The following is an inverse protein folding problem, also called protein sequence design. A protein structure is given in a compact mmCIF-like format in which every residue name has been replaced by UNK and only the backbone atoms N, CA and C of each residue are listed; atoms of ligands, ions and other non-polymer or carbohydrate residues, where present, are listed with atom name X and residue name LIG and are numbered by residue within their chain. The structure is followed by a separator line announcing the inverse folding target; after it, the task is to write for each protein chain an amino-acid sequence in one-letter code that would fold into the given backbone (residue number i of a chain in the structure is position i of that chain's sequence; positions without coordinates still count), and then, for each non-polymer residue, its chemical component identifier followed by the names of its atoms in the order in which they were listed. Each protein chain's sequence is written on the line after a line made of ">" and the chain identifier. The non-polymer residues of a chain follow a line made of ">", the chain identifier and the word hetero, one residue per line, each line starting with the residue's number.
data_IF_633612243467
#
_entry.id   IF_633612243467
#
_cell.length_a   1.000
_cell.length_b   1.000
_cell.length_c   1.000
_cell.angle_alpha   90.00
_cell.angle_beta   90.00
_cell.angle_gamma   90.00
#
_symmetry.space_group_name_H-M   'P 1'
#
loop_
_entity.id
_entity.type
_entity.pdbx_description
1 polymer ?
#
# COMPACT_ATOMS: atom_id res chain seq x y z
N UNK A 1 -18.29 14.22 8.62
CA UNK A 1 -16.59 14.53 8.32
C UNK A 1 -16.60 14.20 6.10
N UNK A 2 -16.54 15.40 5.59
CA UNK A 2 -16.77 15.19 4.47
C UNK A 2 -16.09 14.83 3.53
N UNK A 3 -14.21 14.08 4.20
CA UNK A 3 -13.63 13.50 3.21
C UNK A 3 -13.65 12.08 3.00
N UNK A 4 -13.69 11.35 4.22
CA UNK A 4 -14.13 10.46 3.94
C UNK A 4 -15.44 9.53 2.93
N UNK A 5 -16.52 10.76 2.66
CA UNK A 5 -17.15 10.81 1.76
C UNK A 5 -17.05 10.82 0.37
N UNK A 6 -16.06 11.80 0.41
CA UNK A 6 -15.23 11.80 -1.19
C UNK A 6 -14.73 10.78 -1.54
N UNK A 7 -13.82 10.08 -0.40
CA UNK A 7 -13.29 9.31 -0.01
C UNK A 7 -13.90 7.76 -1.01
N UNK A 8 -14.96 7.75 -0.08
CA UNK A 8 -15.87 6.43 -1.37
C UNK A 8 -16.53 6.74 -2.03
N UNK A 9 -17.04 7.99 -2.83
CA UNK A 9 -17.32 8.34 -4.01
C UNK A 9 -16.44 8.38 -4.82
N UNK A 10 -15.16 8.14 -4.84
CA UNK A 10 -13.96 7.84 -5.71
C UNK A 10 -13.50 6.26 -5.14
N UNK A 11 -14.13 5.83 -4.86
CA UNK A 11 -14.06 3.88 -4.71
C UNK A 11 -12.76 4.19 -3.95
N UNK A 12 -12.15 4.65 -3.20
CA UNK A 12 -11.04 4.90 -1.93
C UNK A 12 -11.11 4.28 -0.89
N UNK A 13 -12.58 3.91 -0.67
CA UNK A 13 -13.01 3.23 0.92
C UNK A 13 -12.95 1.96 1.06
N UNK A 14 -12.88 1.17 -0.52
CA UNK A 14 -11.88 -0.22 -0.48
C UNK A 14 -11.12 -0.33 0.29
N UNK A 15 -9.72 0.39 0.75
CA UNK A 15 -8.47 0.12 1.47
C UNK A 15 -8.99 0.60 2.80
N UNK A 16 -10.08 1.11 3.62
CA UNK A 16 -10.33 1.68 5.12
C UNK A 16 -10.67 0.05 5.61
N UNK A 17 -10.62 0.32 6.79
CA UNK A 17 -11.00 -0.95 7.80
C UNK A 17 -12.51 -1.53 7.41
N UNK A 18 -13.07 -2.61 7.26
CA UNK A 18 -14.41 -2.72 7.15
C UNK A 18 -15.11 -2.18 8.72
N UNK A 19 -14.68 -2.09 9.39
CA UNK A 19 -15.62 -1.32 10.50
C UNK A 19 -15.89 0.23 9.90
N UNK A 20 -14.79 0.54 8.97
CA UNK A 20 -15.24 2.20 8.55
C UNK A 20 -16.41 1.67 7.12
N UNK A 21 -15.85 0.96 6.11
CA UNK A 21 -16.49 0.49 5.24
C UNK A 21 -18.17 0.44 5.63
N UNK A 22 -18.77 -0.22 7.24
CA UNK A 22 -20.09 -0.58 7.15
C UNK A 22 -20.64 0.65 7.65
N UNK A 23 -20.04 2.16 7.57
CA UNK A 23 -20.17 3.09 8.40
C UNK A 23 -20.35 3.11 10.01
N UNK A 24 -19.33 2.75 10.57
CA UNK A 24 -18.84 2.83 11.78
C UNK A 24 -18.69 3.97 12.24
N UNK A 25 -18.84 4.94 13.39
CA UNK A 25 -18.58 5.93 13.66
C UNK A 25 -18.07 5.92 15.32
N UNK A 26 -17.03 6.91 15.48
CA UNK A 26 -16.14 7.35 14.42
C UNK A 26 -14.97 6.25 13.75
N UNK A 27 -15.17 6.35 12.26
CA UNK A 27 -14.07 6.01 11.70
C UNK A 27 -12.72 6.11 11.72
N UNK A 28 -11.67 5.46 12.12
CA UNK A 28 -10.47 5.54 11.86
C UNK A 28 -10.02 4.61 10.31
N UNK A 29 -10.30 5.39 9.54
CA UNK A 29 -9.44 4.80 8.13
C UNK A 29 -7.94 4.08 8.50
N UNK A 30 -7.25 4.34 9.36
CA UNK A 30 -5.78 4.11 9.61
C UNK A 30 -4.99 4.98 8.46
N UNK A 31 -5.62 6.05 7.73
CA UNK A 31 -4.90 7.19 6.75
C UNK A 31 -4.60 8.73 7.22
N UNK A 32 -3.45 8.99 7.90
CA UNK A 32 -3.38 10.30 8.03
C UNK A 32 -4.28 11.58 7.19
N UNK A 33 -4.93 12.44 7.80
CA UNK A 33 -6.06 12.79 6.98
C UNK A 33 -5.40 13.44 6.00
N UNK A 34 -4.31 14.37 5.95
CA UNK A 34 -3.45 14.56 4.80
C UNK A 34 -3.38 13.91 3.97
N UNK A 35 -2.95 12.77 3.90
CA UNK A 35 -2.55 11.85 3.25
C UNK A 35 -4.33 11.24 2.40
N UNK A 36 -5.18 11.38 3.29
CA UNK A 36 -6.10 11.24 2.34
C UNK A 36 -6.71 12.03 1.45
N UNK A 37 -6.29 13.46 1.69
CA UNK A 37 -6.36 14.19 0.88
C UNK A 37 -5.84 14.28 -0.44
N UNK A 38 -4.38 13.48 -0.22
CA UNK A 38 -3.97 13.55 -1.59
C UNK A 38 -3.99 12.41 -1.90
N UNK A 39 -5.01 11.26 -1.62
CA UNK A 39 -5.45 10.16 -2.33
C UNK A 39 -6.54 10.70 -3.19
N UNK A 40 -7.49 11.61 -2.05
CA UNK A 40 -8.31 12.34 -3.14
C UNK A 40 -8.21 13.19 -4.26
N UNK A 41 -7.46 13.74 -4.22
CA UNK A 41 -6.56 14.07 -5.11
C UNK A 41 -6.09 13.49 -6.36
N UNK A 42 -5.81 12.40 -6.24
CA UNK A 42 -4.65 11.41 -7.11
C UNK A 42 -5.29 10.46 -7.16
N UNK A 43 -6.91 10.80 -7.19
CA UNK A 43 -8.19 9.40 -7.48
C UNK A 43 -8.25 8.71 -9.11
N UNK A 44 -7.96 9.57 -9.72
CA UNK A 44 -8.34 9.79 -11.11
C UNK A 44 -6.71 9.05 -11.33
N UNK A 45 -6.21 9.30 -11.46
CA UNK A 45 -4.51 8.78 -11.56
C UNK A 45 -4.36 7.50 -11.22
N UNK A 46 -4.60 7.76 -9.79
CA UNK A 46 -4.47 5.82 -8.77
C UNK A 46 -5.52 4.79 -9.74
N UNK A 47 -6.58 5.31 -10.39
CA UNK A 47 -7.95 4.41 -11.23
C UNK A 47 -7.29 3.94 -12.35
N UNK A 48 -6.44 5.53 -13.27
CA UNK A 48 -5.64 4.95 -14.26
C UNK A 48 -4.61 3.81 -14.70
N UNK A 49 -4.33 4.25 -13.12
CA UNK A 49 -2.80 3.00 -13.13
C UNK A 49 -2.81 1.63 -12.18
N UNK A 50 -4.54 1.41 -12.16
CA UNK A 50 -4.45 0.35 -10.80
C UNK A 50 -3.81 -1.01 -11.90
N UNK A 51 -3.51 -1.69 -11.20
CA UNK A 51 -3.32 -3.19 -11.55
C UNK A 51 -1.82 -3.14 -11.88
N UNK A 52 -1.40 -2.25 -12.12
CA UNK A 52 0.46 -1.46 -12.60
C UNK A 52 1.74 -1.60 -11.27
N UNK A 53 2.93 -1.90 -11.50
CA UNK A 53 3.37 -1.16 -10.55
C UNK A 53 3.64 -0.39 -10.05
N UNK A 54 3.91 0.96 -10.51
CA UNK A 54 4.05 2.55 -10.70
C UNK A 54 2.28 2.97 -9.59
N UNK A 55 1.29 2.27 -10.35
CA UNK A 55 -0.27 2.76 -9.77
C UNK A 55 -0.05 2.18 -8.11
N UNK A 56 0.23 1.07 -7.75
CA UNK A 56 0.97 0.37 -6.39
C UNK A 56 1.66 1.39 -5.62
N UNK A 57 3.04 1.39 -6.27
CA UNK A 57 4.20 1.84 -5.53
C UNK A 57 3.54 3.75 -4.90
N UNK A 58 2.52 4.69 -6.30
CA UNK A 58 1.95 5.76 -6.06
C UNK A 58 1.32 5.57 -4.45
N UNK A 59 0.21 4.85 -4.65
CA UNK A 59 -1.03 4.23 -3.64
C UNK A 59 -0.32 4.33 -2.57
N UNK A 60 0.29 3.37 -2.18
CA UNK A 60 1.47 3.01 -1.15
C UNK A 60 2.45 4.32 -0.31
N UNK A 61 2.59 5.26 -1.23
CA UNK A 61 3.74 5.75 -0.88
C UNK A 61 2.37 7.05 -0.44
N UNK A 62 1.14 7.48 -0.99
CA UNK A 62 0.18 8.58 -0.56
C UNK A 62 0.03 8.46 0.74
N UNK A 63 -0.83 6.76 0.59
CA UNK A 63 -1.19 6.11 1.82
C UNK A 63 -0.59 6.44 3.20
N UNK A 64 0.08 6.02 3.20
CA UNK A 64 1.14 5.86 4.35
C UNK A 64 1.96 7.03 4.48
N UNK A 65 2.10 8.45 3.46
CA UNK A 65 2.70 9.15 3.46
C UNK A 65 4.78 9.19 3.60
N UNK A 66 4.94 7.74 3.43
CA UNK A 66 6.11 7.35 3.35
C UNK A 66 6.60 6.67 2.16
N UNK A 67 8.02 7.40 1.86
CA UNK A 67 8.13 7.22 0.68
C UNK A 67 9.56 5.78 0.13
N UNK A 68 9.92 5.34 -0.90
CA UNK A 68 10.72 4.51 -1.26
C UNK A 68 10.34 3.03 -0.85
N UNK A 69 9.33 3.17 -1.25
CA UNK A 69 8.37 0.89 -1.87
C UNK A 69 9.00 0.90 -2.72
N UNK A 70 9.75 -0.67 -3.04
CA UNK A 70 10.15 -1.29 -4.22
C UNK A 70 9.00 -2.13 -4.75
N UNK A 71 8.68 -2.83 -5.82
CA UNK A 71 8.75 -3.58 -6.39
C UNK A 71 8.87 -4.78 -7.39
N UNK A 72 9.66 -5.91 -6.32
CA UNK A 72 10.28 -6.95 -7.50
C UNK A 72 9.52 -7.79 -8.18
N UNK A 73 9.59 -7.91 -9.94
CA UNK A 73 8.55 -8.97 -10.27
C UNK A 73 10.01 -10.09 -10.23
N UNK A 74 9.56 -11.26 -10.86
CA UNK A 74 10.38 -12.20 -11.45
C UNK A 74 11.03 -13.08 -9.93
N UNK A 75 10.90 -12.63 -9.24
CA UNK A 75 11.00 -13.61 -7.72
C UNK A 75 11.67 -14.91 -8.20
N UNK A 76 12.98 -14.80 -7.47
CA UNK A 76 13.50 -15.98 -7.62
C UNK A 76 13.38 -16.83 -6.55
N UNK A 77 12.76 -18.34 -6.81
CA UNK A 77 12.78 -19.42 -5.58
C UNK A 77 13.96 -19.25 -5.03
N UNK A 78 14.25 -20.51 -3.72
CA UNK A 78 15.23 -20.50 -3.06
C UNK A 78 15.37 -22.02 -4.18
N UNK A 79 15.14 -22.46 -5.22
CA UNK A 79 15.43 -23.83 -5.97
C UNK A 79 15.72 -23.04 -7.69
N UNK A 80 15.76 -21.72 -7.35
CA UNK A 80 16.51 -21.25 -8.72
C UNK A 80 15.22 -20.71 -10.12
N UNK A 81 14.40 -21.30 -9.57
CA UNK A 81 13.09 -21.10 -10.38
C UNK A 81 12.57 -19.75 -10.23
N UNK A 82 11.97 -19.04 -11.81
CA UNK A 82 11.43 -17.92 -11.31
C UNK A 82 9.75 -18.50 -10.99
N UNK A 83 9.39 -17.75 -9.99
CA UNK A 83 7.71 -17.75 -9.85
C UNK A 83 7.04 -17.07 -10.43
N UNK A 84 6.16 -17.66 -11.14
CA UNK A 84 5.11 -16.85 -11.85
C UNK A 84 4.40 -15.99 -11.38
N UNK A 85 3.68 -14.96 -11.74
CA UNK A 85 2.38 -14.32 -11.03
C UNK A 85 2.90 -13.88 -9.66
N UNK A 86 4.31 -13.77 -9.04
CA UNK A 86 4.17 -13.64 -7.74
C UNK A 86 5.18 -12.27 -8.14
N UNK A 87 5.05 -11.25 -7.12
CA UNK A 87 5.56 -10.03 -6.82
C UNK A 87 6.10 -9.82 -5.45
N UNK A 88 7.51 -9.37 -5.16
CA UNK A 88 7.66 -8.82 -3.81
C UNK A 88 7.65 -7.02 -3.53
N UNK A 89 6.84 -7.03 -2.39
CA UNK A 89 6.79 -5.50 -2.68
C UNK A 89 7.69 -5.67 -0.72
N UNK A 90 8.50 -4.63 -1.36
CA UNK A 90 9.83 -4.41 -0.30
C UNK A 90 9.12 -2.82 -0.06
N UNK A 91 9.06 -3.01 1.11
CA UNK A 91 8.71 -1.87 2.30
C UNK A 91 9.85 -1.36 2.89
N UNK A 92 9.76 0.34 3.55
CA UNK A 92 10.59 0.55 4.33
C UNK A 92 10.48 0.31 5.46
N UNK A 93 11.39 0.04 6.68
CA UNK A 93 11.83 0.01 7.65
C UNK A 93 10.47 0.52 8.97
N UNK A 94 10.52 1.98 8.47
CA UNK A 94 9.40 3.06 9.43
C UNK A 94 7.90 2.51 8.63
N UNK A 95 7.68 2.05 7.92
CA UNK A 95 6.24 1.57 7.45
C UNK A 95 5.65 0.47 7.98
N UNK A 96 6.60 -0.09 8.97
CA UNK A 96 6.20 -1.54 9.61
C UNK A 96 5.12 -1.18 10.39
N UNK A 97 4.51 0.05 10.93
CA UNK A 97 3.30 0.11 11.83
C UNK A 97 2.52 0.71 11.01
N UNK A 98 2.27 0.69 9.54
CA UNK A 98 1.35 0.52 8.46
C UNK A 98 1.20 -0.84 7.87
N UNK A 99 1.84 -1.74 8.52
CA UNK A 99 1.45 -3.26 7.91
C UNK A 99 -0.48 -3.74 7.20
N UNK A 100 -0.94 -3.70 8.32
CA UNK A 100 -2.46 -3.47 7.96
C UNK A 100 -2.89 -2.77 6.43
N UNK A 101 -2.55 -1.56 6.64
CA UNK A 101 -2.88 -0.74 5.03
C UNK A 101 -1.99 -0.71 4.45
N UNK A 102 -0.53 -1.46 4.28
CA UNK A 102 0.09 -1.91 3.30
C UNK A 102 -0.90 -2.93 2.24
N UNK A 103 -0.93 -4.08 3.35
CA UNK A 103 -1.78 -5.10 3.00
C UNK A 103 -3.08 -5.05 2.22
N UNK A 104 -3.61 -3.94 3.08
CA UNK A 104 -5.29 -3.71 1.84
C UNK A 104 -4.84 -3.35 0.52
N UNK A 105 -3.75 -2.36 0.47
CA UNK A 105 -3.77 -1.46 -0.62
C UNK A 105 -3.22 -2.64 -1.55
N UNK A 106 -2.08 -3.41 -1.07
CA UNK A 106 -1.59 -4.80 -2.50
C UNK A 106 -2.91 -5.28 -2.48
N UNK A 107 -3.22 -5.73 -1.55
CA UNK A 107 -4.96 -7.11 -1.70
C UNK A 107 -6.25 -5.90 -3.07
N UNK A 108 -6.02 -4.80 -2.90
CA UNK A 108 -7.22 -3.97 -3.51
C UNK A 108 -6.40 -3.49 -4.70
N UNK A 109 -4.94 -3.27 -5.22
CA UNK A 109 -4.52 -3.43 -6.11
C UNK A 109 -3.81 -4.13 -7.07
N UNK A 110 -3.53 -5.16 -6.63
CA UNK A 110 -2.41 -6.38 -7.66
C UNK A 110 -3.92 -6.69 -8.43
N UNK A 111 -2.90 -7.27 -9.53
CA UNK A 111 -3.82 -7.83 -10.57
C UNK A 111 -4.42 -9.10 -9.58
N UNK A 112 -5.74 -9.85 -10.26
CA UNK A 112 -6.61 -10.78 -9.57
C UNK A 112 -5.52 -12.31 -8.92
N UNK A 113 -4.92 -12.51 -10.17
CA UNK A 113 -4.18 -13.95 -10.51
C UNK A 113 -2.87 -13.66 -9.43
N UNK A 114 -1.67 -12.10 -9.12
CA UNK A 114 -0.91 -12.07 -8.62
C UNK A 114 -0.84 -12.25 -7.04
N UNK A 115 -0.07 -13.36 -7.30
CA UNK A 115 0.21 -13.22 -5.27
C UNK A 115 1.63 -12.23 -5.07
N UNK A 116 1.92 -11.90 -3.33
CA UNK A 116 2.62 -10.79 -2.90
C UNK A 116 3.06 -11.70 -1.82
N UNK A 117 4.45 -10.98 -1.78
CA UNK A 117 5.36 -11.14 -0.27
C UNK A 117 5.73 -9.80 -0.10
N UNK A 118 5.27 -9.50 1.43
CA UNK A 118 5.42 -7.93 2.02
C UNK A 118 7.12 -8.33 2.89
N UNK A 119 8.21 -7.59 2.53
CA UNK A 119 9.01 -7.87 3.40
C UNK A 119 9.34 -6.08 3.27
N UNK A 120 10.00 -6.12 5.13
CA UNK A 120 10.38 -4.99 5.30
C UNK A 120 12.12 -4.90 5.25
N UNK A 121 12.41 -3.93 4.94
CA UNK A 121 14.00 -3.40 5.09
C UNK A 121 14.32 -3.29 6.57
N UNK A 122 15.38 -4.20 6.85
CA UNK A 122 16.06 -3.85 7.74
C UNK A 122 16.70 -2.54 8.05
N UNK A 123 16.79 -2.13 9.29
CA UNK A 123 17.24 -0.70 9.37
C UNK A 123 18.75 -1.01 9.20
N UNK A 124 19.90 -0.66 8.67
CA UNK A 124 20.97 -0.58 8.81
C UNK A 124 21.24 -0.44 10.32
N UNK A 125 22.36 -1.57 11.14
CA UNK A 125 22.62 -0.81 12.31
C UNK A 125 23.39 -0.04 12.28
N UNK A 126 23.37 0.86 13.13
CA UNK A 126 24.04 1.82 13.45
C UNK A 126 25.70 0.99 13.41
N UNK A 127 26.70 1.30 13.09
CA UNK A 127 28.18 0.63 12.85
C UNK A 127 28.84 1.49 14.61
N UNK A 128 29.17 0.93 15.15
CA UNK A 128 30.03 0.96 16.47
C UNK A 128 30.79 2.40 16.15
N UNK A 129 30.79 3.37 16.11
CA UNK A 129 31.63 4.46 16.14
C UNK A 129 32.80 4.14 17.68
N UNK A 130 33.62 2.79 17.45
CA UNK A 130 34.82 2.94 18.42
C UNK A 130 36.00 4.46 18.23
#
# INVERSE_FOLDING_TARGET
>A
AFLPYLARWLDLDRVFPEACRRGSTPCNTGIAEGNLRELVAAATELSQWRGTRDGILRFLEIGTGIPGFEIQEMVRAPDGSTKPFNIRVVAPANSRSFRPLIERIIDQEKPAHVTYELIFRTRPERGNRE
#
